data_IF_859169834847
#
_entry.id   IF_859169834847
#
_cell.length_a   1.000
_cell.length_b   1.000
_cell.length_c   1.000
_cell.angle_alpha   90.00
_cell.angle_beta   90.00
_cell.angle_gamma   90.00
#
_symmetry.space_group_name_H-M   'P 1'
#
loop_
_entity.id
_entity.type
_entity.pdbx_description
1 polymer ?
#
# COMPACT_ATOMS: atom_id res chain seq x y z
N UNK A 1 -27.88 -19.84 -14.80
CA UNK A 1 -28.29 -20.46 -13.66
C UNK A 1 -27.66 -19.05 -12.12
N UNK A 2 -28.24 -18.60 -11.82
CA UNK A 2 -27.64 -17.27 -10.92
C UNK A 2 -28.17 -17.77 -9.73
N UNK A 3 -26.61 -18.06 -9.20
CA UNK A 3 -25.87 -18.21 -7.66
C UNK A 3 -26.83 -17.16 -6.91
N UNK A 4 -27.50 -17.56 -5.84
CA UNK A 4 -28.05 -16.31 -4.71
C UNK A 4 -26.83 -15.42 -4.35
N UNK A 5 -27.42 -14.34 -3.99
CA UNK A 5 -26.49 -13.25 -4.30
C UNK A 5 -25.87 -13.09 -2.74
N UNK A 6 -25.26 -13.63 -2.60
CA UNK A 6 -24.02 -13.54 -1.40
C UNK A 6 -23.83 -12.29 -1.08
N UNK A 7 -24.32 -11.07 -0.57
CA UNK A 7 -24.09 -9.96 0.32
C UNK A 7 -22.25 -10.11 0.78
N UNK A 8 -21.67 -9.09 0.79
CA UNK A 8 -20.38 -9.56 1.33
C UNK A 8 -20.63 -8.20 2.64
N UNK A 9 -20.52 -8.69 3.36
CA UNK A 9 -20.79 -7.44 4.57
C UNK A 9 -19.62 -6.07 4.80
N UNK A 10 -20.24 -5.01 4.98
CA UNK A 10 -19.19 -3.68 4.35
C UNK A 10 -18.26 -3.76 5.78
N UNK A 11 -16.79 -3.27 6.06
CA UNK A 11 -15.73 -2.54 6.68
C UNK A 11 -16.65 -1.37 7.13
N UNK A 12 -17.29 -1.28 8.26
CA UNK A 12 -17.94 0.34 8.69
C UNK A 12 -16.85 0.66 9.56
N UNK A 13 -16.74 2.18 10.07
CA UNK A 13 -15.84 2.70 10.67
C UNK A 13 -16.84 2.24 12.00
N UNK A 14 -15.72 2.41 13.06
CA UNK A 14 -16.03 1.90 14.58
C UNK A 14 -17.29 3.12 15.20
N UNK A 15 -17.30 4.09 14.64
CA UNK A 15 -18.43 4.91 15.13
C UNK A 15 -18.79 6.25 14.06
N UNK A 16 -18.11 7.72 13.83
CA UNK A 16 -18.10 8.42 12.93
C UNK A 16 -17.62 8.26 12.25
N UNK A 17 -17.11 8.65 10.72
CA UNK A 17 -16.54 7.97 10.00
C UNK A 17 -16.51 8.11 8.93
N UNK A 18 -15.77 7.57 7.28
CA UNK A 18 -15.93 7.69 6.10
C UNK A 18 -15.94 5.73 5.30
N UNK A 19 -16.36 5.71 4.75
CA UNK A 19 -16.36 4.58 4.41
C UNK A 19 -16.25 4.87 2.82
N UNK A 20 -14.93 4.17 2.32
CA UNK A 20 -14.76 3.85 0.75
C UNK A 20 -13.94 2.61 0.39
N UNK A 21 -14.27 2.83 -1.01
CA UNK A 21 -13.50 2.01 -1.94
C UNK A 21 -12.14 2.45 -2.53
N UNK A 22 -11.26 1.75 -2.69
CA UNK A 22 -10.30 1.73 -3.41
C UNK A 22 -9.43 0.73 -4.29
N UNK A 23 -9.47 0.75 -5.80
CA UNK A 23 -8.89 0.26 -6.51
C UNK A 23 -9.13 1.01 -8.16
N UNK A 24 -7.48 0.54 -8.90
CA UNK A 24 -7.23 1.38 -9.96
C UNK A 24 -6.49 0.08 -10.78
N UNK A 25 -6.00 1.03 -11.84
CA UNK A 25 -5.65 0.19 -13.22
C UNK A 25 -6.61 -1.11 -13.91
N UNK A 26 -7.83 -0.62 -14.20
CA UNK A 26 -8.46 -1.33 -15.16
C UNK A 26 -8.00 -1.65 -16.64
N UNK A 27 -7.57 -0.72 -16.75
CA UNK A 27 -7.38 -0.71 -18.57
C UNK A 27 -7.94 -0.82 -19.39
N UNK A 28 -9.57 -0.85 -19.36
CA UNK A 28 -10.72 -1.34 -19.60
C UNK A 28 -11.18 -0.04 -20.73
N UNK A 29 -12.71 -0.42 -21.18
CA UNK A 29 -13.44 0.78 -21.78
C UNK A 29 -13.22 0.54 -23.55
N UNK A 30 -13.07 -1.11 -23.74
CA UNK A 30 -12.91 -1.74 -25.04
C UNK A 30 -13.74 -2.68 -25.01
N UNK A 31 -14.84 -2.23 -25.77
CA UNK A 31 -16.30 -3.79 -25.80
C UNK A 31 -15.18 -4.82 -25.95
N UNK A 32 -15.68 -6.22 -25.36
CA UNK A 32 -15.18 -7.61 -25.84
C UNK A 32 -13.73 -7.49 -25.29
N UNK A 33 -13.23 -6.87 -24.90
CA UNK A 33 -11.49 -7.01 -24.69
C UNK A 33 -11.53 -7.38 -23.04
N UNK A 34 -10.07 -7.91 -23.19
CA UNK A 34 -9.69 -9.02 -22.14
C UNK A 34 -9.61 -8.34 -21.00
N UNK A 35 -9.40 -6.51 -20.22
CA UNK A 35 -9.75 -5.92 -19.41
C UNK A 35 -11.28 -5.82 -19.11
N UNK A 36 -12.04 -5.79 -19.85
CA UNK A 36 -13.08 -5.53 -19.62
C UNK A 36 -14.11 -7.00 -18.89
N UNK A 37 -13.75 -8.21 -18.75
CA UNK A 37 -13.91 -9.55 -18.33
C UNK A 37 -13.26 -9.52 -17.27
N UNK A 38 -12.20 -8.97 -16.54
CA UNK A 38 -11.57 -8.76 -15.43
C UNK A 38 -12.01 -7.42 -14.52
N UNK A 39 -12.54 -6.74 -15.01
CA UNK A 39 -12.92 -5.37 -14.61
C UNK A 39 -14.29 -5.55 -14.04
N UNK A 40 -15.11 -6.45 -15.16
CA UNK A 40 -16.35 -6.75 -14.57
C UNK A 40 -16.35 -7.64 -13.27
N UNK A 41 -15.28 -8.61 -13.45
CA UNK A 41 -15.27 -9.69 -12.33
C UNK A 41 -15.04 -8.93 -10.75
N UNK A 42 -13.73 -8.03 -10.81
CA UNK A 42 -14.10 -7.13 -9.55
C UNK A 42 -15.51 -6.40 -9.36
N UNK A 43 -16.11 -5.73 -10.19
CA UNK A 43 -17.14 -4.80 -10.26
C UNK A 43 -18.18 -5.65 -9.41
N UNK A 44 -18.41 -6.90 -9.74
CA UNK A 44 -19.40 -7.86 -9.20
C UNK A 44 -18.66 -8.06 -7.70
N UNK A 45 -18.10 -8.28 -7.31
CA UNK A 45 -17.61 -8.17 -6.09
C UNK A 45 -18.30 -6.79 -4.95
N UNK A 46 -17.55 -6.13 -5.45
CA UNK A 46 -18.06 -4.32 -5.69
C UNK A 46 -19.97 -3.94 -5.17
N UNK A 47 -20.28 -4.87 -6.42
CA UNK A 47 -21.63 -4.84 -6.14
C UNK A 47 -22.32 -5.49 -4.80
N UNK A 48 -21.48 -6.17 -4.68
CA UNK A 48 -22.15 -7.18 -3.29
C UNK A 48 -21.96 -6.61 -2.24
N UNK A 49 -21.61 -5.81 -2.15
CA UNK A 49 -21.16 -4.77 -0.55
C UNK A 49 -22.51 -4.20 -0.26
N UNK A 50 -22.59 -4.79 1.18
CA UNK A 50 -23.49 -3.38 1.84
C UNK A 50 -23.23 -3.52 3.42
N UNK A 51 -23.69 -2.40 3.85
CA UNK A 51 -23.88 -1.10 2.81
C UNK A 51 -22.94 -0.74 1.51
N UNK A 52 -23.23 0.05 0.43
CA UNK A 52 -22.31 0.31 -0.73
C UNK A 52 -21.46 1.72 -0.13
N UNK A 53 -20.24 2.14 -0.46
CA UNK A 53 -19.50 2.64 -0.10
C UNK A 53 -19.99 4.27 -0.20
N UNK A 54 -19.37 5.19 0.48
CA UNK A 54 -19.59 6.10 0.67
C UNK A 54 -18.98 6.99 -0.74
N UNK A 55 -18.00 7.17 -1.02
CA UNK A 55 -17.30 7.49 -2.54
C UNK A 55 -16.03 5.86 -2.64
N UNK A 56 -15.40 5.89 -3.70
CA UNK A 56 -14.58 5.36 -4.45
C UNK A 56 -13.38 6.60 -5.09
N UNK A 57 -12.40 5.69 -4.46
CA UNK A 57 -11.02 6.37 -5.28
C UNK A 57 -10.34 5.43 -5.99
N UNK A 58 -9.61 6.57 -7.72
CA UNK A 58 -9.69 5.48 -8.68
C UNK A 58 -8.22 6.13 -8.64
N UNK A 59 -7.27 5.79 -8.40
CA UNK A 59 -5.56 5.84 -8.45
C UNK A 59 -5.42 6.00 -9.89
N UNK A 60 -5.81 6.18 -11.38
CA UNK A 60 -5.84 6.28 -12.54
C UNK A 60 -6.11 4.67 -13.07
N UNK A 61 -5.72 4.96 -14.63
CA UNK A 61 -5.73 3.96 -15.30
C UNK A 61 -7.08 3.01 -15.56
N UNK A 62 -7.98 4.07 -15.72
CA UNK A 62 -9.26 3.84 -15.90
C UNK A 62 -9.86 2.70 -17.09
N UNK A 63 -9.27 3.57 -18.15
CA UNK A 63 -9.54 2.67 -19.68
C UNK A 63 -7.93 2.62 -20.33
N UNK A 64 -7.80 1.75 -21.29
CA UNK A 64 -6.87 1.43 -22.36
C UNK A 64 -6.26 2.44 -22.77
N UNK A 65 -6.57 3.50 -22.80
CA UNK A 65 -5.87 4.95 -23.25
C UNK A 65 -5.30 4.83 -24.55
N UNK A 66 -3.79 5.48 -24.47
CA UNK A 66 -2.66 5.32 -24.98
C UNK A 66 -3.39 5.50 -26.71
N UNK A 67 -4.14 6.37 -27.10
CA UNK A 67 -4.44 6.56 -28.35
C UNK A 67 -3.89 7.93 -28.88
N UNK A 68 -3.71 8.31 -30.13
CA UNK A 68 -3.41 9.62 -30.54
C UNK A 68 -4.91 10.18 -31.13
N UNK A 69 -5.64 9.49 -31.34
CA UNK A 69 -7.46 9.69 -31.76
C UNK A 69 -8.42 10.46 -30.27
N UNK A 70 -8.87 11.40 -30.59
CA UNK A 70 -9.39 12.31 -29.07
C UNK A 70 -10.69 11.23 -29.24
N UNK A 71 -11.40 11.56 -30.31
CA UNK A 71 -12.66 10.38 -30.39
C UNK A 71 -12.52 9.27 -29.78
N UNK A 72 -11.51 8.35 -30.47
CA UNK A 72 -11.17 7.43 -30.15
C UNK A 72 -11.48 7.05 -28.31
N UNK A 73 -10.42 8.19 -27.80
CA UNK A 73 -10.38 8.32 -26.44
C UNK A 73 -11.66 8.09 -25.67
N UNK A 74 -12.65 9.43 -26.16
CA UNK A 74 -13.93 9.64 -25.49
C UNK A 74 -14.61 8.63 -25.54
N UNK A 75 -14.55 7.68 -26.89
CA UNK A 75 -15.69 7.05 -26.85
C UNK A 75 -15.31 5.08 -25.94
N UNK A 76 -13.60 5.04 -25.69
CA UNK A 76 -13.56 4.05 -24.60
C UNK A 76 -13.93 4.96 -23.11
N UNK A 77 -13.98 5.77 -22.73
CA UNK A 77 -14.39 6.88 -21.86
C UNK A 77 -15.88 7.08 -21.50
N UNK A 78 -16.78 7.02 -22.74
CA UNK A 78 -18.23 6.57 -22.52
C UNK A 78 -18.64 5.22 -22.24
N UNK A 79 -17.84 4.61 -22.81
CA UNK A 79 -18.14 3.10 -22.67
C UNK A 79 -17.70 2.63 -21.08
N UNK A 80 -16.53 3.07 -20.50
CA UNK A 80 -16.49 2.72 -18.93
C UNK A 80 -17.48 3.49 -18.32
N UNK A 81 -17.88 4.58 -18.53
CA UNK A 81 -18.86 5.16 -17.45
C UNK A 81 -20.43 4.60 -17.77
N UNK A 82 -20.55 4.83 -19.06
CA UNK A 82 -22.09 4.31 -19.78
C UNK A 82 -22.16 2.82 -19.51
N UNK A 83 -21.60 1.84 -20.01
CA UNK A 83 -21.60 0.19 -19.68
C UNK A 83 -21.12 -0.37 -18.68
N UNK A 84 -19.74 -0.22 -18.61
CA UNK A 84 -18.89 -0.79 -17.56
C UNK A 84 -18.95 -0.47 -16.00
N UNK A 85 -19.45 0.79 -15.76
CA UNK A 85 -19.67 1.51 -14.46
C UNK A 85 -21.48 1.94 -14.48
N UNK A 86 -22.14 1.27 -15.15
CA UNK A 86 -23.59 1.51 -15.57
C UNK A 86 -24.66 1.14 -14.15
N UNK A 87 -24.01 0.54 -13.15
CA UNK A 87 -24.80 -0.41 -12.21
C UNK A 87 -24.03 1.04 -10.86
N UNK A 88 -23.62 1.55 -11.46
CA UNK A 88 -23.19 2.46 -9.80
C UNK A 88 -23.85 3.74 -10.23
N UNK A 89 -24.46 3.94 -9.12
CA UNK A 89 -25.04 5.25 -8.58
C UNK A 89 -24.22 6.56 -8.68
N UNK A 90 -23.37 7.21 -9.48
CA UNK A 90 -22.20 8.32 -9.16
C UNK A 90 -22.73 9.54 -8.54
N UNK A 91 -23.85 9.72 -8.13
CA UNK A 91 -24.68 10.59 -7.81
C UNK A 91 -24.91 10.41 -6.03
N UNK A 92 -24.99 9.27 -5.37
CA UNK A 92 -24.92 8.45 -4.67
C UNK A 92 -23.70 8.51 -3.76
N UNK A 93 -22.79 7.44 -4.54
CA UNK A 93 -21.37 6.80 -4.52
C UNK A 93 -20.45 7.90 -5.58
N UNK A 94 -19.90 8.90 -5.29
CA UNK A 94 -19.08 9.82 -6.03
C UNK A 94 -17.64 8.66 -6.32
N UNK A 95 -17.18 8.97 -7.36
CA UNK A 95 -15.75 8.51 -7.81
C UNK A 95 -15.11 9.17 -7.83
N UNK A 96 -13.78 9.58 -7.39
CA UNK A 96 -12.33 10.73 -7.53
C UNK A 96 -11.48 9.86 -8.42
N UNK A 97 -11.19 10.55 -8.92
CA UNK A 97 -10.38 9.90 -9.94
C UNK A 97 -8.62 10.78 -9.70
N UNK A 98 -7.24 10.17 -9.48
CA UNK A 98 -6.21 10.72 -10.36
C UNK A 98 -5.79 10.30 -11.89
N UNK A 99 -5.07 11.34 -12.35
CA UNK A 99 -4.36 11.02 -13.67
C UNK A 99 -4.14 9.71 -13.88
N UNK A 100 -3.67 8.99 -14.78
CA UNK A 100 -2.87 7.68 -14.84
C UNK A 100 -1.69 7.45 -16.38
N UNK A 101 -0.73 7.20 -16.72
CA UNK A 101 -0.84 6.97 -18.03
C UNK A 101 -1.51 6.35 -19.50
N UNK A 102 -1.99 5.79 -18.51
CA UNK A 102 -2.89 5.60 -20.10
C UNK A 102 -4.23 6.36 -19.88
N UNK A 103 -4.51 7.12 -19.25
CA UNK A 103 -5.71 8.55 -19.11
C UNK A 103 -5.15 9.60 -19.45
N UNK A 104 -3.56 10.53 -19.17
CA UNK A 104 -2.99 11.57 -19.52
C UNK A 104 -1.83 11.56 -19.95
N UNK A 105 -1.51 10.66 -20.47
CA UNK A 105 -0.02 10.66 -21.20
C UNK A 105 0.41 11.63 -22.09
N UNK A 106 -0.49 13.03 -22.13
CA UNK A 106 0.17 14.27 -22.89
C UNK A 106 -1.08 15.33 -23.48
N UNK A 107 -0.69 16.54 -23.45
CA UNK A 107 -1.83 17.63 -23.68
C UNK A 107 -2.91 16.94 -24.14
N UNK A 108 -3.25 16.49 -25.09
CA UNK A 108 -4.89 15.86 -25.90
C UNK A 108 -5.22 15.09 -24.80
N UNK A 109 -4.52 14.05 -24.07
CA UNK A 109 -5.37 13.32 -23.18
C UNK A 109 -5.43 13.47 -21.97
N UNK A 110 -4.70 14.77 -21.53
CA UNK A 110 -5.47 15.48 -20.38
C UNK A 110 -6.44 16.76 -20.79
N UNK A 111 -6.62 16.66 -21.52
CA UNK A 111 -7.46 17.50 -22.10
C UNK A 111 -9.03 16.60 -22.66
N UNK A 112 -9.02 15.23 -22.78
CA UNK A 112 -10.26 14.63 -23.04
C UNK A 112 -10.36 14.12 -21.27
N UNK A 113 -9.56 14.11 -20.48
CA UNK A 113 -9.55 13.87 -19.02
C UNK A 113 -10.37 14.83 -18.48
N UNK A 114 -10.38 15.76 -18.59
CA UNK A 114 -10.67 17.49 -18.12
C UNK A 114 -12.44 17.51 -18.21
N UNK A 115 -12.45 16.91 -20.04
CA UNK A 115 -13.54 17.64 -20.76
C UNK A 115 -14.42 16.46 -20.14
N UNK A 116 -14.16 14.81 -19.59
CA UNK A 116 -14.96 13.87 -19.46
C UNK A 116 -15.48 13.73 -18.30
N UNK A 117 -14.34 13.79 -17.25
CA UNK A 117 -14.90 13.66 -15.53
C UNK A 117 -15.36 14.89 -15.17
N UNK A 118 -15.10 16.10 -15.40
CA UNK A 118 -15.44 17.54 -15.02
C UNK A 118 -15.20 17.26 -13.38
N UNK A 119 -13.74 17.25 -12.76
CA UNK A 119 -13.54 17.23 -11.62
C UNK A 119 -12.84 18.79 -11.33
N UNK A 120 -12.61 18.68 -9.73
CA UNK A 120 -12.93 20.29 -9.24
C UNK A 120 -11.64 20.68 -9.67
N UNK A 121 -11.68 22.48 -10.30
CA UNK A 121 -10.21 23.36 -10.64
C UNK A 121 -10.08 23.94 -9.59
N UNK A 122 -10.10 23.38 -8.50
CA UNK A 122 -8.87 23.99 -6.96
C UNK A 122 -7.45 23.82 -7.43
N UNK A 123 -7.09 23.18 -8.32
CA UNK A 123 -5.42 23.10 -8.43
C UNK A 123 -4.54 23.72 -8.53
N UNK A 124 -3.50 23.47 -8.69
CA UNK A 124 -2.30 24.57 -8.96
C UNK A 124 -2.67 25.17 -10.53
N UNK A 125 -2.43 26.13 -10.81
CA UNK A 125 -1.98 26.85 -11.82
C UNK A 125 -2.03 25.90 -13.12
N UNK A 126 -2.62 26.03 -14.13
CA UNK A 126 -1.98 24.65 -15.07
C UNK A 126 -2.92 23.86 -15.09
N UNK A 127 -3.47 22.78 -13.84
CA UNK A 127 -3.86 21.74 -13.82
C UNK A 127 -5.05 21.87 -13.40
N UNK A 128 -6.11 22.43 -13.56
CA UNK A 128 -7.28 22.82 -13.33
C UNK A 128 -7.70 21.07 -13.75
N UNK A 129 -8.47 20.54 -13.27
CA UNK A 129 -8.99 19.44 -13.23
C UNK A 129 -8.44 17.98 -13.31
N UNK A 130 -6.92 18.53 -12.93
CA UNK A 130 -5.95 17.42 -12.93
C UNK A 130 -5.57 16.90 -11.94
N UNK A 131 -5.00 17.62 -11.02
CA UNK A 131 -4.71 18.07 -9.46
C UNK A 131 -5.93 19.14 -9.12
N UNK A 132 -6.51 18.07 -8.05
CA UNK A 132 -7.53 18.96 -7.45
C UNK A 132 -7.11 18.43 -5.47
N UNK A 133 -8.30 19.41 -4.74
CA UNK A 133 -8.91 18.52 -3.39
C UNK A 133 -10.07 18.50 -3.18
N UNK A 134 -10.83 17.54 -2.41
CA UNK A 134 -11.63 17.64 -1.83
C UNK A 134 -12.09 17.50 -0.58
N UNK A 135 -13.22 18.00 0.46
CA UNK A 135 -12.82 18.18 1.50
C UNK A 135 -14.44 17.36 2.14
N UNK A 136 -14.28 16.22 3.16
CA UNK A 136 -15.50 15.68 3.48
C UNK A 136 -15.51 15.79 5.16
N UNK A 137 -15.74 17.14 5.63
CA UNK A 137 -15.64 16.99 6.84
C UNK A 137 -14.03 17.23 7.99
N UNK A 138 -14.45 15.98 8.13
CA UNK A 138 -12.71 15.96 8.99
C UNK A 138 -11.71 15.17 8.03
N UNK A 139 -11.96 14.73 7.03
CA UNK A 139 -11.37 14.08 6.13
C UNK A 139 -11.12 15.31 4.45
N UNK A 140 -9.35 15.27 4.54
CA UNK A 140 -8.95 15.59 3.01
C UNK A 140 -8.90 14.54 2.37
N UNK A 141 -9.09 14.57 1.18
CA UNK A 141 -8.24 13.72 -0.11
C UNK A 141 -7.59 15.53 -1.00
N UNK A 142 -6.27 15.29 -1.09
CA UNK A 142 -5.67 15.62 -2.31
C UNK A 142 -5.12 14.54 -3.34
N UNK A 143 -5.44 15.18 -4.69
CA UNK A 143 -5.04 14.41 -5.85
C UNK A 143 -3.64 15.38 -6.48
N UNK A 144 -3.04 14.50 -6.54
CA UNK A 144 -1.92 14.79 -7.29
C UNK A 144 -1.66 14.78 -9.23
N UNK A 145 -1.59 15.36 -9.72
CA UNK A 145 -1.13 14.90 -11.49
C UNK A 145 -0.04 14.42 -11.44
N UNK A 146 1.17 12.82 -11.35
CA UNK A 146 1.99 12.80 -11.39
C UNK A 146 2.57 12.38 -13.07
N UNK A 147 1.93 13.16 -13.32
CA UNK A 147 2.03 13.07 -15.03
C UNK A 147 1.82 14.58 -15.68
N UNK A 148 2.06 15.67 -15.36
CA UNK A 148 1.36 16.42 -15.84
C UNK A 148 2.49 16.88 -17.16
N UNK A 149 2.48 17.12 -18.47
CA UNK A 149 3.04 17.51 -19.53
C UNK A 149 3.72 18.88 -19.24
N UNK A 150 3.16 19.42 -18.28
CA UNK A 150 3.86 21.03 -18.12
C UNK A 150 4.81 21.16 -17.29
N UNK A 151 5.23 20.20 -16.51
CA UNK A 151 6.16 19.43 -15.61
C UNK A 151 7.63 18.27 -16.59
N UNK A 152 6.80 17.65 -17.06
CA UNK A 152 8.05 17.06 -17.97
C UNK A 152 7.26 15.63 -18.23
N UNK A 153 5.98 15.80 -17.86
CA UNK A 153 4.82 14.27 -18.13
C UNK A 153 5.46 13.15 -16.85
N UNK A 154 5.15 11.83 -16.99
CA UNK A 154 5.47 10.69 -16.14
C UNK A 154 6.58 11.04 -15.04
N UNK A 155 6.02 10.59 -13.92
CA UNK A 155 6.81 10.71 -12.54
C UNK A 155 7.07 11.77 -11.72
N UNK A 156 6.50 13.09 -12.89
CA UNK A 156 7.03 14.71 -11.85
C UNK A 156 5.70 15.15 -11.26
N UNK A 157 5.78 15.83 -9.91
CA UNK A 157 5.02 16.24 -9.36
C UNK A 157 4.97 17.82 -8.75
N UNK A 158 4.21 18.53 -8.75
CA UNK A 158 4.00 20.01 -7.95
C UNK A 158 3.90 20.00 -6.32
N UNK A 159 5.07 20.54 -5.71
CA UNK A 159 4.98 20.12 -4.68
C UNK A 159 4.58 21.24 -3.77
N UNK A 160 4.94 22.64 -4.19
CA UNK A 160 4.35 23.86 -4.02
C UNK A 160 3.00 23.96 -3.40
N UNK A 161 2.36 23.49 -4.60
CA UNK A 161 0.66 23.56 -4.18
C UNK A 161 -0.20 22.10 -3.01
N UNK A 162 0.86 21.39 -3.08
CA UNK A 162 0.51 20.21 -1.90
C UNK A 162 0.68 20.81 -0.87
N UNK A 163 2.11 21.35 -0.60
CA UNK A 163 2.34 22.14 0.60
C UNK A 163 1.37 22.85 1.36
N UNK A 164 1.01 23.68 0.18
CA UNK A 164 0.02 24.95 0.70
C UNK A 164 -1.34 24.36 0.89
N UNK A 165 -2.19 23.83 0.29
CA UNK A 165 -3.13 22.54 0.05
C UNK A 165 -2.94 21.98 1.53
N UNK A 166 -2.65 21.46 2.09
CA UNK A 166 -2.12 20.34 3.71
C UNK A 166 -1.88 21.62 4.86
N UNK A 167 -1.39 22.51 4.62
CA UNK A 167 -1.36 23.79 5.49
C UNK A 167 -2.35 24.28 5.75
N UNK A 168 -3.27 24.76 4.53
CA UNK A 168 -4.54 25.35 5.09
C UNK A 168 -5.47 24.88 5.52
N UNK A 169 -5.58 23.09 5.37
CA UNK A 169 -6.35 22.05 5.70
C UNK A 169 -5.99 21.68 6.57
N UNK A 170 -4.56 22.25 7.22
CA UNK A 170 -4.18 21.59 8.58
C UNK A 170 -5.06 21.44 9.92
N UNK A 171 -6.48 21.71 9.94
CA UNK A 171 -7.04 21.20 10.59
C UNK A 171 -8.01 19.75 10.59
N UNK A 172 -7.46 19.19 9.28
CA UNK A 172 -8.17 17.80 8.98
C UNK A 172 -7.62 16.65 9.87
N UNK A 173 -8.51 16.24 10.22
CA UNK A 173 -7.68 15.22 11.22
C UNK A 173 -7.48 14.10 10.47
N UNK A 174 -7.92 13.78 9.08
CA UNK A 174 -7.25 12.88 8.17
C UNK A 174 -7.07 13.27 7.08
N UNK A 175 -5.86 13.26 6.55
CA UNK A 175 -5.41 13.43 5.39
C UNK A 175 -4.45 12.26 4.20
N UNK A 176 -5.67 12.18 2.83
CA UNK A 176 -4.92 11.34 2.13
C UNK A 176 -4.60 12.02 1.12
N UNK A 177 -3.32 11.64 0.49
CA UNK A 177 -2.66 12.10 -0.81
C UNK A 177 -3.01 11.18 -2.15
N UNK A 178 -3.24 11.24 -2.79
CA UNK A 178 -3.66 10.21 -4.13
C UNK A 178 -2.74 10.87 -5.17
N UNK A 179 -1.46 9.65 -6.40
CA UNK A 179 -1.60 10.20 -7.10
C UNK A 179 -1.09 8.98 -7.68
N UNK A 180 -0.82 8.65 -9.48
CA UNK A 180 -0.54 7.30 -9.91
C UNK A 180 0.39 6.89 -9.75
N UNK A 181 1.45 7.46 -9.83
CA UNK A 181 3.08 6.83 -9.49
C UNK A 181 3.15 6.33 -7.59
N UNK A 182 3.66 5.34 -7.40
CA UNK A 182 4.57 5.34 -6.22
C UNK A 182 5.65 5.92 -5.99
N UNK A 183 6.25 6.53 -4.75
CA UNK A 183 6.62 7.20 -4.29
C UNK A 183 8.38 5.81 -3.88
N UNK A 184 8.03 4.93 -3.58
CA UNK A 184 9.09 3.59 -3.73
C UNK A 184 8.60 2.84 -3.83
N UNK A 185 9.59 2.12 -4.39
CA UNK A 185 9.52 0.36 -5.10
C UNK A 185 8.72 -0.10 -4.64
N UNK A 186 7.43 -1.24 -5.67
CA UNK A 186 6.81 -2.04 -5.44
C UNK A 186 7.28 -3.59 -5.56
N UNK A 187 6.94 -4.72 -4.47
CA UNK A 187 7.60 -5.61 -4.51
C UNK A 187 8.95 -5.96 -5.60
N UNK A 188 9.72 -4.86 -5.56
CA UNK A 188 11.14 -5.04 -6.07
C UNK A 188 10.86 -4.54 -7.82
N UNK A 189 9.69 -3.92 -8.19
CA UNK A 189 9.79 -3.21 -9.02
C UNK A 189 10.28 -1.61 -8.76
N UNK A 190 11.04 -1.59 -9.86
CA UNK A 190 11.96 -0.23 -9.36
C UNK A 190 12.38 0.38 -10.84
N UNK A 191 12.22 2.16 -11.08
CA UNK A 191 12.76 2.30 -12.39
C UNK A 191 11.98 3.84 -12.31
N UNK A 192 12.99 5.00 -12.01
CA UNK A 192 12.66 6.36 -11.99
C UNK A 192 11.95 6.86 -13.05
N UNK A 193 10.92 7.93 -13.11
CA UNK A 193 10.19 8.22 -13.74
C UNK A 193 8.61 6.94 -14.70
N UNK A 194 9.59 5.96 -15.02
CA UNK A 194 9.41 4.74 -15.29
C UNK A 194 8.14 3.75 -14.48
N UNK A 195 8.33 3.83 -13.02
CA UNK A 195 7.94 2.73 -12.15
C UNK A 195 7.48 3.74 -11.12
N UNK A 196 8.60 4.65 -10.55
CA UNK A 196 8.20 5.50 -9.49
C UNK A 196 8.90 6.91 -10.13
N UNK A 197 8.29 7.74 -9.18
CA UNK A 197 7.93 9.20 -9.54
C UNK A 197 9.59 10.04 -9.16
N UNK A 198 9.83 10.91 -10.03
CA UNK A 198 11.53 10.89 -10.48
C UNK A 198 11.93 11.36 -9.13
N UNK A 199 12.94 10.17 -9.20
CA UNK A 199 14.22 10.49 -7.69
C UNK A 199 14.30 11.87 -6.84
N UNK A 200 14.75 12.93 -7.64
CA UNK A 200 14.30 14.48 -7.08
C UNK A 200 13.25 14.63 -6.56
N UNK A 201 12.10 13.80 -6.62
CA UNK A 201 10.97 14.34 -5.99
C UNK A 201 11.06 13.56 -4.92
N UNK A 202 11.36 11.88 -5.09
CA UNK A 202 10.55 10.79 -3.83
C UNK A 202 11.02 11.79 -2.42
N UNK A 203 12.00 12.16 -2.23
CA UNK A 203 12.29 12.14 -1.13
C UNK A 203 11.81 13.50 -0.30
N UNK A 204 11.33 15.13 -0.89
CA UNK A 204 10.78 16.14 -1.01
C UNK A 204 9.44 16.09 -0.85
N UNK A 205 8.39 15.22 -1.51
CA UNK A 205 7.22 14.65 -1.31
C UNK A 205 6.70 13.77 -0.15
N UNK A 206 8.13 12.93 -0.05
CA UNK A 206 7.32 12.12 1.40
C UNK A 206 7.96 12.68 2.45
N UNK A 207 8.85 13.75 2.80
CA UNK A 207 9.34 14.32 3.86
C UNK A 207 8.09 15.49 3.86
N UNK A 208 7.55 15.84 2.84
CA UNK A 208 6.23 17.03 2.95
C UNK A 208 4.99 16.23 4.03
N UNK A 209 4.80 14.76 2.89
CA UNK A 209 3.45 13.46 3.72
C UNK A 209 3.71 13.70 4.91
N UNK A 210 4.93 13.65 5.30
CA UNK A 210 5.32 13.04 7.14
C UNK A 210 5.44 14.79 7.95
N UNK A 211 5.52 15.63 7.57
CA UNK A 211 5.56 16.81 7.97
C UNK A 211 4.26 17.19 8.15
N UNK A 212 3.30 16.94 7.63
CA UNK A 212 1.98 17.35 7.71
C UNK A 212 0.95 16.31 7.99
N UNK A 213 1.66 15.39 8.47
CA UNK A 213 0.71 14.27 9.17
C UNK A 213 0.18 13.84 8.12
N UNK A 214 0.51 13.85 6.89
CA UNK A 214 -0.70 13.00 5.89
C UNK A 214 -0.82 11.05 6.21
N UNK A 215 -1.92 10.47 6.34
CA UNK A 215 -2.31 9.15 6.89
C UNK A 215 -1.86 8.39 5.61
N UNK A 216 -1.54 8.53 4.51
CA UNK A 216 -1.56 7.55 3.70
C UNK A 216 -1.37 8.38 2.11
N UNK A 217 -0.51 7.76 1.25
CA UNK A 217 -0.78 7.98 0.00
C UNK A 217 -0.90 6.80 -0.79
N UNK A 218 -1.89 7.25 -1.61
CA UNK A 218 -2.45 6.18 -2.27
C UNK A 218 -1.98 6.31 -3.92
N UNK A 219 -1.64 5.11 -4.55
CA UNK A 219 -1.27 4.94 -5.51
C UNK A 219 -1.13 3.43 -6.75
N UNK A 220 -1.07 3.76 -7.66
CA UNK A 220 -1.27 2.43 -8.56
C UNK A 220 -0.35 2.09 -9.90
N UNK A 221 -0.30 1.95 -10.92
CA UNK A 221 0.79 2.22 -11.86
C UNK A 221 1.57 0.33 -11.76
N UNK A 222 1.95 -0.36 -10.64
CA UNK A 222 2.58 -1.23 -10.52
C UNK A 222 1.33 -2.35 -10.28
N UNK A 223 1.33 -3.23 -11.63
CA UNK A 223 -0.13 -4.01 -11.42
C UNK A 223 0.37 -4.64 -10.43
N UNK A 224 0.26 -4.43 -9.19
CA UNK A 224 0.21 -5.53 -7.42
C UNK A 224 -0.41 -4.73 -7.06
N UNK A 225 -0.54 -5.59 -5.58
CA UNK A 225 -1.30 -5.60 -4.58
C UNK A 225 0.13 -5.15 -3.60
N UNK A 226 0.29 -3.38 -2.96
CA UNK A 226 1.41 -3.74 -1.60
C UNK A 226 1.02 -2.55 -0.92
N UNK A 227 1.25 -2.73 0.69
CA UNK A 227 1.25 -1.54 1.54
C UNK A 227 2.19 -1.39 2.66
N UNK A 228 3.36 -0.42 2.30
CA UNK A 228 4.47 -0.11 2.76
C UNK A 228 4.16 0.63 4.05
N UNK A 229 4.81 1.35 4.94
CA UNK A 229 4.35 2.27 5.85
C UNK A 229 6.32 3.10 5.60
N UNK A 230 6.68 4.07 5.72
CA UNK A 230 7.51 4.92 5.78
C UNK A 230 7.58 5.85 6.73
N UNK A 231 8.35 6.01 7.92
CA UNK A 231 8.13 7.05 8.99
C UNK A 231 6.97 7.63 9.30
N UNK A 232 5.93 6.78 9.84
CA UNK A 232 4.04 6.70 9.86
C UNK A 232 3.34 6.89 9.22
N UNK A 233 3.79 7.09 7.85
CA UNK A 233 2.69 7.38 6.47
C UNK A 233 3.18 6.40 5.99
N UNK A 234 1.79 5.63 4.97
CA UNK A 234 1.35 4.54 4.62
C UNK A 234 1.23 5.15 3.00
N UNK A 235 2.12 4.09 2.17
CA UNK A 235 2.30 4.51 0.79
C UNK A 235 1.18 2.74 0.52
N UNK A 236 0.04 3.13 -0.35
CA UNK A 236 -1.13 1.96 -0.41
C UNK A 236 -1.08 2.16 -2.20
N UNK A 237 -0.19 0.86 -2.88
CA UNK A 237 -0.39 0.66 -3.60
C UNK A 237 -1.47 -0.75 -4.48
N UNK A 238 -2.22 -0.42 -5.09
CA UNK A 238 -3.62 -0.94 -5.96
C UNK A 238 -3.65 -0.81 -7.08
N UNK A 239 -3.37 -1.47 -8.06
CA UNK A 239 -3.77 -1.76 -9.69
C UNK A 239 -4.64 -3.40 -9.41
N UNK A 240 -5.14 -3.11 -8.87
CA UNK A 240 -6.24 -4.56 -8.74
C UNK A 240 -7.34 -4.62 -9.43
N UNK A 241 -8.14 -3.89 -10.28
CA UNK A 241 -9.25 -3.11 -10.58
C UNK A 241 -9.65 -4.24 -11.76
N UNK A 242 -8.75 -4.15 -12.99
CA UNK A 242 -9.20 -4.87 -13.84
C UNK A 242 -7.88 -5.63 -14.91
N UNK A 243 -6.84 -4.86 -14.43
CA UNK A 243 -5.63 -5.28 -15.98
C UNK A 243 -5.35 -6.55 -15.54
N UNK A 244 -5.06 -7.43 -16.85
CA UNK A 244 -5.11 -8.83 -16.60
C UNK A 244 -3.70 -9.24 -16.79
N UNK A 245 -2.42 -8.58 -17.00
CA UNK A 245 -1.18 -8.51 -16.82
C UNK A 245 -0.70 -8.23 -14.93
N UNK A 246 -0.14 -9.04 -14.16
CA UNK A 246 -0.35 -8.70 -13.36
C UNK A 246 1.39 -8.84 -12.82
N UNK A 247 1.74 -8.46 -11.97
CA UNK A 247 3.19 -8.02 -11.94
C UNK A 247 4.02 -8.71 -9.88
N UNK A 248 3.75 -9.77 -9.48
CA UNK A 248 4.55 -10.94 -10.81
C UNK A 248 3.11 -11.79 -10.99
N UNK A 249 3.12 -12.30 -12.24
CA UNK A 249 2.36 -12.89 -12.58
C UNK A 249 2.24 -14.52 -11.88
N UNK A 250 1.39 -15.20 -11.29
CA UNK A 250 1.11 -16.14 -10.61
C UNK A 250 1.27 -15.69 -9.09
N UNK A 251 1.30 -14.99 -8.40
CA UNK A 251 1.64 -14.33 -7.41
C UNK A 251 0.51 -13.29 -6.55
N UNK A 252 0.58 -11.95 -7.92
CA UNK A 252 -0.70 -10.98 -7.69
C UNK A 252 -2.33 -11.78 -8.49
N UNK A 253 -2.92 -10.84 -7.89
CA UNK A 253 -4.32 -11.44 -8.24
C UNK A 253 -5.51 -9.67 -8.18
N UNK A 254 -6.72 -10.03 -8.82
CA UNK A 254 -7.23 -9.04 -8.99
C UNK A 254 -8.16 -8.83 -7.67
N UNK A 255 -8.66 -7.41 -7.63
CA UNK A 255 -8.96 -7.32 -6.17
C UNK A 255 -9.43 -5.51 -5.88
N UNK A 256 -10.51 -5.48 -5.04
CA UNK A 256 -10.87 -3.93 -4.68
C UNK A 256 -10.27 -4.15 -3.34
N UNK A 257 -10.36 -2.59 -2.25
CA UNK A 257 -9.46 -2.62 -1.11
C UNK A 257 -10.99 -1.70 -0.63
N UNK A 258 -11.76 -2.76 0.27
CA UNK A 258 -12.44 -1.93 0.99
C UNK A 258 -12.08 -1.04 2.36
N UNK A 259 -11.85 0.25 2.63
CA UNK A 259 -11.74 1.08 3.70
C UNK A 259 -12.63 1.65 4.74
N UNK A 260 -12.56 1.95 6.21
CA UNK A 260 -12.91 2.50 7.28
C UNK A 260 -11.97 3.35 7.80
N UNK A 261 -12.11 4.81 7.94
CA UNK A 261 -11.70 5.17 8.50
C UNK A 261 -12.48 6.08 9.93
N UNK A 262 -11.64 6.45 10.44
CA UNK A 262 -12.73 6.45 11.66
C UNK A 262 -11.70 7.41 12.67
N UNK A 263 -12.04 7.41 14.15
CA UNK A 263 -10.85 8.28 15.09
C UNK A 263 -10.01 7.31 15.47
N UNK A 264 -9.97 6.18 15.32
CA UNK A 264 -8.87 5.75 16.28
C UNK A 264 -7.92 5.29 14.40
N UNK A 265 -8.04 5.09 13.35
CA UNK A 265 -7.60 6.17 12.23
C UNK A 265 -8.23 4.91 10.79
N UNK A 266 -7.23 4.12 10.14
CA UNK A 266 -8.10 3.41 9.45
C UNK A 266 -8.05 2.01 9.03
N UNK A 267 -8.98 1.08 8.88
CA UNK A 267 -8.70 0.04 8.73
C UNK A 267 -8.84 -0.26 7.02
N UNK A 268 -8.41 -1.60 6.64
CA UNK A 268 -9.06 -1.98 5.11
C UNK A 268 -9.22 -3.52 5.54
N UNK A 269 -9.56 -4.04 3.97
CA UNK A 269 -9.79 -5.53 3.86
C UNK A 269 -9.89 -5.10 2.40
N UNK A 270 -8.45 -6.42 1.70
CA UNK A 270 -8.48 -6.50 0.06
C UNK A 270 -9.46 -7.32 -0.04
N UNK A 271 -10.56 -7.28 -0.75
CA UNK A 271 -11.07 -8.59 -1.18
C UNK A 271 -10.60 -9.02 -3.23
N UNK A 272 -10.77 -10.41 -3.02
CA UNK A 272 -9.86 -10.98 -4.71
C UNK A 272 -11.25 -11.33 -5.55
N UNK A 273 -11.49 -11.34 -6.28
CA UNK A 273 -12.87 -11.57 -7.11
C UNK A 273 -13.43 -12.91 -6.68
N UNK A 274 -13.07 -13.49 -5.70
CA UNK A 274 -14.82 -14.19 -4.88
C UNK A 274 -15.19 -13.74 -4.00
N UNK A 275 -14.82 -12.26 -3.31
CA UNK A 275 -14.60 -12.27 -2.48
C UNK A 275 -14.26 -12.62 -1.07
N UNK A 276 -13.17 -13.07 -1.24
CA UNK A 276 -12.47 -13.43 0.16
C UNK A 276 -11.57 -12.45 0.21
N UNK A 277 -11.48 -12.06 1.57
CA UNK A 277 -10.52 -11.18 2.60
C UNK A 277 -9.00 -11.89 2.39
N UNK A 278 -8.47 -11.15 1.82
CA UNK A 278 -6.74 -11.57 1.24
C UNK A 278 -5.79 -11.11 2.53
N UNK A 279 -5.91 -9.42 2.71
CA UNK A 279 -5.25 -9.04 3.34
C UNK A 279 -5.79 -7.73 4.49
N UNK A 280 -5.75 -7.71 5.33
CA UNK A 280 -6.31 -6.46 6.36
C UNK A 280 -5.09 -5.85 7.76
N UNK A 281 -5.77 -4.65 7.29
CA UNK A 281 -4.48 -3.79 8.35
C UNK A 281 -5.44 -2.63 8.91
N UNK A 282 -5.32 -2.54 10.35
CA UNK A 282 -5.30 -1.46 11.15
C UNK A 282 -4.10 -0.42 11.12
N UNK A 283 -4.48 0.57 10.99
CA UNK A 283 -3.58 1.59 11.20
C UNK A 283 -4.11 2.85 11.79
N UNK A 284 -3.29 3.67 12.99
CA UNK A 284 -2.01 3.14 13.41
C UNK A 284 -1.75 2.06 14.43
N UNK A 285 -0.83 1.18 14.49
CA UNK A 285 -0.73 -0.04 14.95
C UNK A 285 -1.20 0.24 16.82
N UNK A 286 -2.36 -0.38 16.79
CA UNK A 286 -2.40 -0.10 18.73
C UNK A 286 -1.38 -0.79 19.68
N UNK A 287 -0.80 0.20 20.29
CA UNK A 287 -0.01 0.38 21.20
C UNK A 287 0.12 -1.62 21.69
N UNK A 288 1.02 -2.21 21.76
CA UNK A 288 0.98 -2.92 22.98
C UNK A 288 0.81 -2.93 24.68
N UNK A 289 -0.36 -3.53 25.55
CA UNK A 289 -0.64 -3.76 26.27
C UNK A 289 0.90 -4.11 27.64
N UNK A 290 1.72 -3.06 28.03
CA UNK A 290 2.95 -3.21 29.11
C UNK A 290 3.02 -4.05 29.68
N UNK A 291 1.84 -4.93 30.21
CA UNK A 291 1.79 -5.99 31.32
C UNK A 291 1.73 -7.24 30.22
N UNK A 292 1.53 -7.30 29.23
CA UNK A 292 1.96 -8.42 28.04
C UNK A 292 3.10 -9.13 27.78
N UNK A 293 4.21 -8.06 28.11
CA UNK A 293 5.60 -8.43 27.76
C UNK A 293 6.25 -9.51 28.22
N UNK A 294 6.85 -10.16 27.33
CA UNK A 294 7.43 -11.39 28.28
C UNK A 294 8.63 -11.00 28.17
N UNK A 295 9.98 -11.55 28.45
CA UNK A 295 11.27 -11.71 28.28
C UNK A 295 11.85 -12.63 27.66
N UNK A 296 12.07 -12.99 26.47
CA UNK A 296 12.41 -14.13 26.23
C UNK A 296 14.59 -14.66 26.63
N UNK A 297 14.50 -15.83 27.39
CA UNK A 297 15.82 -16.62 27.08
C UNK A 297 16.84 -15.95 26.62
N UNK A 298 18.14 -16.03 26.79
CA UNK A 298 19.26 -16.22 25.65
C UNK A 298 19.28 -17.53 25.68
N UNK A 299 19.92 -18.04 24.56
CA UNK A 299 19.82 -19.69 24.12
C UNK A 299 18.52 -20.29 23.58
N UNK A 300 18.53 -21.50 23.55
CA UNK A 300 17.90 -22.28 23.11
C UNK A 300 16.47 -22.23 24.04
N UNK A 301 15.07 -21.89 22.97
CA UNK A 301 14.07 -22.08 24.14
C UNK A 301 12.60 -22.47 23.44
N UNK A 302 12.07 -23.35 24.37
CA UNK A 302 10.42 -23.45 23.43
C UNK A 302 9.82 -22.55 23.25
N UNK A 303 9.12 -22.49 22.13
CA UNK A 303 8.21 -21.30 21.55
C UNK A 303 7.08 -20.98 22.56
N UNK A 304 6.39 -19.62 22.90
CA UNK A 304 5.40 -19.42 23.51
C UNK A 304 4.05 -19.98 22.81
N UNK A 305 4.76 -20.11 21.33
CA UNK A 305 3.66 -20.44 20.26
C UNK A 305 4.16 -20.81 19.04
N UNK A 306 3.30 -21.39 18.34
CA UNK A 306 3.94 -22.20 17.22
C UNK A 306 2.72 -22.24 16.44
N UNK A 307 2.98 -22.85 15.08
CA UNK A 307 2.10 -22.88 14.19
C UNK A 307 1.66 -21.64 13.10
N UNK A 308 0.61 -21.46 12.37
CA UNK A 308 0.23 -20.25 11.72
C UNK A 308 -0.51 -19.60 12.45
N UNK A 309 -0.09 -18.07 12.48
CA UNK A 309 -0.49 -16.94 12.76
C UNK A 309 -2.47 -16.46 12.57
N UNK A 310 -3.26 -16.55 13.97
CA UNK A 310 -4.49 -16.60 13.66
C UNK A 310 -4.61 -15.05 12.64
N UNK A 311 -5.31 -15.15 11.85
CA UNK A 311 -6.14 -13.76 11.31
C UNK A 311 -6.06 -12.61 12.20
N UNK A 312 -5.97 -11.84 11.91
CA UNK A 312 -5.65 -10.28 12.58
C UNK A 312 -4.80 -9.93 13.84
N UNK A 313 -3.84 -11.04 14.24
CA UNK A 313 -2.36 -11.14 15.41
C UNK A 313 -1.29 -10.73 14.27
N UNK A 314 -0.67 -10.14 15.29
CA UNK A 314 0.82 -9.78 14.44
C UNK A 314 1.84 -10.07 16.25
N UNK A 315 2.87 -10.06 15.75
CA UNK A 315 4.25 -10.54 16.94
C UNK A 315 4.67 -9.15 16.91
N UNK A 316 5.26 -8.85 18.24
CA UNK A 316 5.83 -7.80 18.25
C UNK A 316 7.36 -7.98 19.13
N UNK A 317 8.46 -7.83 18.72
CA UNK A 317 9.65 -8.05 19.21
C UNK A 317 10.23 -6.58 20.24
N UNK A 318 10.54 -6.15 20.69
CA UNK A 318 11.80 -5.17 21.37
C UNK A 318 13.07 -5.97 21.46
N UNK A 319 13.29 -5.09 20.63
CA UNK A 319 15.07 -5.77 20.93
C UNK A 319 16.30 -4.45 21.53
N UNK A 320 16.83 -5.07 22.41
CA UNK A 320 17.66 -3.92 23.23
C UNK A 320 19.25 -4.71 23.31
N UNK A 321 19.74 -4.05 22.77
CA UNK A 321 21.57 -4.66 23.04
C UNK A 321 22.49 -3.52 22.67
N UNK A 322 23.76 -3.61 22.13
CA UNK A 322 24.71 -2.73 21.77
C UNK A 322 25.37 -2.96 20.76
N UNK A 323 25.30 -2.55 19.31
CA UNK A 323 26.37 -2.92 18.25
C UNK A 323 27.97 -2.92 18.56
N UNK A 324 28.55 -3.53 18.10
CA UNK A 324 29.80 -3.96 17.77
C UNK A 324 30.78 -2.82 17.86
N UNK A 325 31.75 -2.32 18.10
CA UNK A 325 32.57 -1.04 18.12
C UNK A 325 33.42 -1.35 16.97
N UNK A 326 33.57 -2.44 16.15
CA UNK A 326 34.10 -2.87 14.98
C UNK A 326 33.41 -2.95 13.91
N UNK A 327 33.89 -3.08 12.79
CA UNK A 327 33.47 -3.39 11.13
C UNK A 327 33.59 -5.15 11.47
N UNK A 328 31.74 -5.69 12.06
CA UNK A 328 31.76 -6.78 11.80
C UNK A 328 31.33 -7.17 11.30
N UNK A 329 31.03 -7.83 9.99
CA UNK A 329 30.50 -8.10 8.70
C UNK A 329 29.40 -8.89 9.16
N UNK A 330 30.42 -10.25 9.59
CA UNK A 330 29.18 -11.00 10.10
C UNK A 330 28.28 -11.54 10.80
N UNK A 331 27.41 -12.42 10.19
CA UNK A 331 25.71 -12.13 10.56
C UNK A 331 25.80 -12.68 12.42
N UNK A 332 24.89 -11.56 12.72
CA UNK A 332 24.93 -11.96 13.91
C UNK A 332 23.28 -12.11 14.78
N UNK A 333 22.69 -13.27 15.23
CA UNK A 333 21.61 -13.47 15.39
C UNK A 333 21.14 -12.84 16.69
N UNK A 334 19.89 -12.16 16.47
CA UNK A 334 19.37 -11.80 17.80
C UNK A 334 18.32 -13.04 18.17
N UNK A 335 17.45 -12.62 16.88
CA UNK A 335 16.06 -14.17 17.07
C UNK A 335 15.82 -15.10 15.86
N UNK A 336 15.92 -16.00 16.01
CA UNK A 336 15.61 -16.82 15.15
C UNK A 336 14.54 -18.19 15.57
N UNK A 337 13.71 -18.23 14.64
CA UNK A 337 12.76 -19.83 14.58
C UNK A 337 12.79 -20.98 13.96
N UNK A 338 13.24 -21.74 14.39
CA UNK A 338 13.66 -22.89 13.40
C UNK A 338 13.07 -24.04 14.07
N UNK A 339 13.23 -25.50 13.42
CA UNK A 339 12.98 -26.72 13.43
C UNK A 339 14.66 -27.30 13.27
N UNK A 340 14.88 -28.12 13.95
CA UNK A 340 16.52 -29.18 14.38
C UNK A 340 16.43 -29.75 12.93
N UNK A 341 17.56 -29.51 12.42
CA UNK A 341 18.02 -30.05 10.81
C UNK A 341 17.26 -29.34 9.32
N UNK A 342 16.82 -28.09 9.55
CA UNK A 342 16.09 -27.36 8.64
C UNK A 342 16.62 -26.00 8.38
N UNK A 343 16.69 -25.42 7.21
CA UNK A 343 17.02 -24.12 7.68
C UNK A 343 15.72 -23.02 8.12
N UNK A 344 16.39 -22.48 8.68
CA UNK A 344 14.96 -21.62 9.78
C UNK A 344 13.93 -20.97 9.03
N UNK A 345 12.77 -21.09 8.84
CA UNK A 345 11.73 -20.05 8.30
C UNK A 345 11.55 -18.83 8.82
N UNK A 346 12.06 -18.26 9.48
CA UNK A 346 12.77 -17.27 9.87
C UNK A 346 13.88 -16.89 11.18
N UNK A 347 14.65 -15.73 10.66
CA UNK A 347 15.86 -15.11 11.13
C UNK A 347 15.60 -14.10 11.51
N UNK A 348 16.69 -13.24 12.35
CA UNK A 348 16.18 -11.50 12.62
C UNK A 348 17.43 -11.58 13.15
N UNK A 349 18.20 -10.43 12.98
CA UNK A 349 19.77 -10.34 13.44
C UNK A 349 20.85 -8.83 12.65
N UNK A 350 21.64 -8.50 12.99
CA UNK A 350 22.03 -7.51 12.45
C UNK A 350 22.90 -8.43 11.29
N UNK A 351 23.65 -7.36 9.82
CA UNK A 351 24.32 -8.30 9.20
C UNK A 351 25.03 -7.10 8.09
N UNK A 352 26.67 -7.48 7.71
CA UNK A 352 27.43 -6.45 7.32
C UNK A 352 28.07 -5.61 8.34
N UNK A 353 28.98 -4.61 7.43
CA UNK A 353 29.47 -3.82 8.10
C UNK A 353 28.70 -2.44 8.75
N UNK A 354 27.62 -2.15 7.79
CA UNK A 354 26.93 -1.14 8.87
C UNK A 354 25.62 -1.81 9.52
N UNK A 355 26.08 -3.00 10.12
CA UNK A 355 25.11 -3.80 11.18
C UNK A 355 23.48 -3.61 10.68
N UNK A 356 23.39 -3.64 9.73
CA UNK A 356 21.74 -3.26 8.82
C UNK A 356 20.63 -4.86 9.58
N UNK A 357 19.64 -4.48 10.21
CA UNK A 357 19.26 -4.96 10.93
C UNK A 357 18.06 -5.53 9.67
N UNK A 358 18.40 -7.51 9.47
CA UNK A 358 17.93 -8.09 8.43
C UNK A 358 16.68 -9.18 9.09
N UNK A 359 15.96 -9.13 8.46
CA UNK A 359 15.04 -10.22 8.50
C UNK A 359 15.32 -11.26 7.38
N UNK A 360 15.65 -12.54 7.53
CA UNK A 360 15.29 -13.21 6.46
C UNK A 360 14.17 -14.28 6.77
N UNK A 361 13.63 -14.59 5.75
CA UNK A 361 12.52 -15.46 5.82
C UNK A 361 12.68 -16.57 4.47
N UNK A 362 12.05 -17.62 5.57
CA UNK A 362 12.41 -18.98 4.47
C UNK A 362 11.15 -19.37 3.69
N UNK A 363 11.11 -20.05 2.74
CA UNK A 363 10.30 -20.14 2.31
C UNK A 363 10.19 -21.45 1.69
N UNK A 364 9.32 -21.92 0.96
CA UNK A 364 8.90 -23.68 0.27
C UNK A 364 10.62 -24.59 0.48
N UNK A 365 11.08 -25.49 0.57
CA UNK A 365 11.78 -26.77 0.43
C UNK A 365 12.38 -26.11 -1.22
N UNK A 366 13.89 -26.14 -1.08
CA UNK A 366 14.20 -25.69 -2.72
C UNK A 366 14.05 -24.06 -3.20
N UNK A 367 13.59 -23.30 -2.55
CA UNK A 367 13.26 -22.05 -3.02
C UNK A 367 14.56 -21.32 -1.85
N UNK A 368 15.25 -19.90 -2.85
CA UNK A 368 16.04 -19.09 -2.00
C UNK A 368 15.03 -18.54 -1.01
N UNK A 369 15.35 -17.84 0.32
CA UNK A 369 14.64 -16.59 1.19
C UNK A 369 15.00 -15.82 0.50
N UNK A 370 13.97 -14.67 1.79
CA UNK A 370 13.24 -13.48 0.60
C UNK A 370 14.36 -12.36 1.96
N UNK A 371 15.08 -12.02 1.88
CA UNK A 371 15.71 -10.57 2.64
C UNK A 371 14.48 -9.58 2.66
N UNK A 372 14.70 -9.06 4.06
CA UNK A 372 14.13 -7.77 4.58
C UNK A 372 15.20 -6.92 5.17
N UNK A 373 15.36 -5.74 5.11
CA UNK A 373 16.21 -4.58 5.77
C UNK A 373 15.73 -3.36 6.34
N UNK A 374 15.75 -3.56 7.30
CA UNK A 374 15.23 -2.60 8.54
C UNK A 374 16.85 -1.05 8.41
N UNK A 375 16.50 -1.09 9.55
CA UNK A 375 17.45 0.65 9.80
C UNK A 375 19.28 -0.18 9.91
N UNK A 376 20.34 0.55 9.21
CA UNK A 376 21.66 0.43 10.43
C UNK A 376 21.40 0.65 11.73
N UNK A 377 22.27 -0.15 12.28
CA UNK A 377 22.69 0.42 14.17
C UNK A 377 23.70 1.09 13.89
N UNK A 378 24.07 1.90 14.45
CA UNK A 378 25.23 2.95 14.91
C UNK A 378 26.56 1.83 14.94
N UNK A 379 27.61 1.88 15.06
CA UNK A 379 28.53 0.90 15.75
C UNK A 379 29.19 1.57 16.75
N UNK A 380 29.66 0.31 17.91
CA UNK A 380 29.61 0.67 19.50
C UNK A 380 27.85 1.58 19.96
N UNK A 381 26.70 1.99 19.82
CA UNK A 381 26.11 2.56 20.46
C UNK A 381 25.14 1.36 20.96
N UNK A 382 24.23 1.72 21.60
CA UNK A 382 22.91 0.59 22.27
C UNK A 382 21.74 0.90 21.66
N UNK A 383 21.16 0.15 21.21
CA UNK A 383 19.78 -0.05 20.40
C UNK A 383 18.33 -0.01 21.32
N UNK A 384 17.43 0.13 20.61
CA UNK A 384 16.29 -0.33 21.18
C UNK A 384 15.34 0.32 20.29
N UNK A 385 14.78 -1.14 19.30
CA UNK A 385 14.19 -1.11 18.14
C UNK A 385 13.07 -2.10 18.63
N UNK A 386 11.71 -1.88 18.25
CA UNK A 386 10.59 -2.54 18.28
C UNK A 386 10.62 -2.63 16.82
N UNK A 387 10.07 -4.51 16.57
CA UNK A 387 10.04 -4.62 15.29
C UNK A 387 8.19 -5.22 15.31
N UNK A 388 7.91 -5.06 14.38
CA UNK A 388 5.91 -5.66 14.14
C UNK A 388 6.28 -6.50 13.19
N UNK A 389 5.73 -7.88 13.77
CA UNK A 389 5.71 -8.92 12.46
C UNK A 389 4.06 -9.14 12.10
N UNK A 390 3.79 -8.37 11.14
CA UNK A 390 2.33 -8.54 10.80
C UNK A 390 1.75 -8.99 9.28
N UNK A 391 1.26 -10.35 9.22
CA UNK A 391 1.52 -11.01 8.06
C UNK A 391 -0.01 -10.93 7.29
N UNK A 392 -0.78 -10.39 8.37
CA UNK A 392 -2.26 -9.84 7.35
C UNK A 392 -1.32 -8.39 6.37
N UNK A 393 -0.91 -7.80 6.78
CA UNK A 393 -0.93 -6.39 6.24
C UNK A 393 -0.39 -6.56 4.33
N UNK A 394 -0.13 -7.44 4.14
CA UNK A 394 0.59 -7.79 3.02
C UNK A 394 2.20 -7.93 3.20
N UNK A 395 2.49 -7.22 1.35
CA UNK A 395 4.19 -7.31 1.48
C UNK A 395 4.97 -6.33 1.91
N UNK A 396 4.38 -5.22 2.43
CA UNK A 396 5.58 -4.59 3.56
C UNK A 396 5.03 -4.77 5.17
N UNK A 397 4.12 -5.86 5.44
CA UNK A 397 4.00 -6.43 7.37
C UNK A 397 4.83 -6.66 7.66
N UNK A 398 6.58 -6.69 7.44
CA UNK A 398 7.29 -6.57 8.26
C UNK A 398 7.97 -4.94 8.63
N UNK A 399 7.90 -4.36 10.06
CA UNK A 399 7.65 -3.61 10.27
C UNK A 399 8.59 -3.30 11.68
N UNK A 400 9.29 -1.57 11.62
CA UNK A 400 10.22 -1.14 12.63
C UNK A 400 9.68 0.09 13.42
N UNK A 401 10.43 0.45 14.75
CA UNK A 401 10.41 2.10 15.16
C UNK A 401 11.59 1.57 16.03
N UNK A 402 11.90 3.03 16.18
CA UNK A 402 13.07 3.07 17.22
C UNK A 402 11.70 3.36 18.94
N UNK A 403 12.63 3.08 19.79
CA UNK A 403 11.72 3.28 21.21
C UNK A 403 10.99 4.92 21.45
N UNK A 404 11.97 6.17 20.46
CA UNK A 404 12.18 7.33 20.55
C UNK A 404 10.98 7.78 19.41
N UNK A 405 10.18 6.80 18.80
CA UNK A 405 9.38 7.09 17.94
C UNK A 405 8.41 6.42 18.02
N UNK A 406 7.06 7.16 17.48
CA UNK A 406 5.90 6.52 17.37
C UNK A 406 5.62 5.98 16.10
N UNK A 407 6.28 6.73 15.14
CA UNK A 407 6.37 6.26 13.40
C UNK A 407 6.85 4.89 13.34
N UNK A 408 6.35 3.91 12.80
CA UNK A 408 6.28 2.64 12.13
C UNK A 408 7.10 3.22 10.54
N UNK A 409 8.24 2.08 10.51
CA UNK A 409 8.26 2.30 9.06
C UNK A 409 8.51 0.55 8.31
N UNK A 410 8.04 0.51 7.25
CA UNK A 410 8.14 -1.13 7.09
C UNK A 410 9.57 -1.40 6.32
N UNK A 411 10.27 -3.02 6.80
CA UNK A 411 11.42 -2.98 6.23
C UNK A 411 11.45 -3.31 4.54
N UNK A 412 12.26 -2.78 3.88
CA UNK A 412 12.55 -2.97 2.44
C UNK A 412 12.81 -4.25 1.91
N UNK A 413 12.08 -4.39 1.29
CA UNK A 413 12.16 -5.92 0.27
C UNK A 413 11.71 -5.90 -0.87
N UNK A 414 12.25 -6.89 -1.94
CA UNK A 414 11.62 -7.29 -3.33
C UNK A 414 10.88 -8.36 -3.22
N UNK A 415 9.98 -8.24 -2.22
CA UNK A 415 9.15 -9.45 -2.47
C UNK A 415 7.36 -8.84 -2.38
N UNK A 416 6.26 -9.47 -3.61
CA UNK A 416 5.15 -9.78 -3.84
C UNK A 416 4.61 -10.58 -2.50
N UNK A 417 4.91 -11.19 -1.66
CA UNK A 417 4.20 -11.98 -0.81
C UNK A 417 4.61 -11.32 0.59
N UNK A 418 3.84 -10.77 1.99
CA UNK A 418 4.06 -10.91 3.63
C UNK A 418 4.71 -11.99 3.93
N UNK A 419 4.19 -12.49 5.38
CA UNK A 419 4.92 -13.11 6.45
C UNK A 419 3.44 -14.50 6.30
N UNK A 420 2.13 -13.78 5.62
CA UNK A 420 0.90 -14.68 5.62
C UNK A 420 1.28 -16.69 5.81
N UNK A 421 2.05 -16.79 5.29
CA UNK A 421 2.74 -18.28 4.71
C UNK A 421 3.71 -18.96 6.17
N UNK A 422 3.74 -18.20 6.76
CA UNK A 422 4.77 -18.42 7.67
C UNK A 422 4.27 -19.33 8.93
N UNK A 423 4.80 -20.60 9.11
CA UNK A 423 4.40 -21.49 9.71
C UNK A 423 5.59 -21.25 10.93
N UNK A 424 5.38 -20.79 12.56
CA UNK A 424 6.25 -20.46 13.49
C UNK A 424 6.26 -22.22 13.97
N UNK A 425 7.81 -22.13 13.82
CA UNK A 425 8.21 -23.43 14.42
C UNK A 425 8.02 -23.48 16.19
N UNK A 426 8.73 -24.62 17.06
CA UNK A 426 8.51 -25.29 18.34
C UNK A 426 9.64 -24.44 18.83
N UNK A 427 11.27 -24.31 18.43
CA UNK A 427 12.05 -24.22 18.98
C UNK A 427 12.21 -22.07 18.28
N UNK A 428 12.88 -21.59 19.38
CA UNK A 428 13.50 -20.71 19.25
C UNK A 428 15.04 -20.48 19.74
N UNK A 429 15.88 -19.04 19.02
CA UNK A 429 16.84 -19.33 19.81
C UNK A 429 17.24 -17.63 19.38
N UNK A 430 17.55 -17.17 20.51
CA UNK A 430 17.70 -15.63 21.06
C UNK A 430 19.48 -15.55 21.86
N UNK A 431 19.94 -14.64 20.63
CA UNK A 431 21.24 -14.54 20.79
C UNK A 431 22.08 -15.28 20.35
N UNK A 432 21.80 -16.59 19.85
CA UNK A 432 22.77 -17.96 19.68
C UNK A 432 22.08 -18.31 17.93
N UNK A 433 23.29 -18.99 17.88
CA UNK A 433 23.60 -19.42 16.04
C UNK A 433 24.40 -18.96 15.67
#
# INVERSE_FOLDING_TARGET
MTSANNSIPALLPRGKGHQFLLYGDSCSGVPGALHEKTFASVNAVVQRLIPQPDFILFPGDEIIGLTPDPDALRAQWRYWLETEMAWLDRAATPIWHTTGNHTTYDVMSEAVFRAVLDLPDNGPPGQAGLSYFVRRGDLLMVFVNTLWSGLGGEGHVELAWLEATLREHGDARHKLVLGHHPVFPVNGFTGTYQREIGHEYARPFWDLLVKENVLAYLCSHILAFDVQAHRGVLQICTAGAGTAHRMPEGVEYLHCIQAALDEEGLRYQVLDTDGVVRERMEWPLPDPDPAGWKVLRHGDVEAPFSGRLESGRRIELRLVGQSAAADVATAQTIFTAFAPGSIAPFWLGLRGPRQTLTAIVGREPGRSPTYWFGPDVPAGEGFDIHVAIYPNMGPGGLLYRRQDSTRWSSFTSATARGLEQLVWPRHWAIGHG
#
